data_IF_031884913697
#
_entry.id   IF_031884913697
#
_cell.length_a   1.000
_cell.length_b   1.000
_cell.length_c   1.000
_cell.angle_alpha   90.00
_cell.angle_beta   90.00
_cell.angle_gamma   90.00
#
_symmetry.space_group_name_H-M   'P 1'
#
loop_
_entity.id
_entity.type
_entity.pdbx_description
1 polymer ?
#
# COMPACT_ATOMS: atom_id res chain seq x y z
N UNK A 1 3.44 3.30 -18.65
CA UNK A 1 4.44 2.75 -19.85
C UNK A 1 4.50 3.94 -20.71
N UNK A 2 3.77 5.35 -21.27
CA UNK A 2 3.81 5.74 -22.18
C UNK A 2 4.70 6.93 -21.56
N UNK A 3 4.77 7.58 -20.02
CA UNK A 3 5.15 8.87 -19.57
C UNK A 3 6.59 8.11 -19.48
N UNK A 4 6.59 6.96 -19.32
CA UNK A 4 8.38 6.11 -18.96
C UNK A 4 9.26 6.36 -20.26
N UNK A 5 8.53 6.00 -21.31
CA UNK A 5 8.95 6.02 -22.87
C UNK A 5 9.53 7.85 -23.53
N UNK A 6 8.17 8.61 -22.57
CA UNK A 6 8.95 9.55 -23.00
C UNK A 6 10.31 10.44 -21.89
N UNK A 7 10.01 9.65 -21.07
CA UNK A 7 11.31 10.13 -20.24
C UNK A 7 12.75 9.24 -20.97
N UNK A 8 12.69 8.01 -21.10
CA UNK A 8 13.32 7.53 -21.85
C UNK A 8 14.35 8.45 -22.97
N UNK A 9 13.24 9.20 -23.77
CA UNK A 9 13.82 10.13 -24.49
C UNK A 9 15.25 10.95 -24.31
N UNK A 10 14.97 11.72 -22.52
CA UNK A 10 15.63 12.65 -22.03
C UNK A 10 16.88 11.96 -20.93
N UNK A 11 16.35 10.69 -20.48
CA UNK A 11 17.10 10.68 -19.14
C UNK A 11 17.40 9.37 -19.51
N UNK A 12 18.78 8.51 -19.08
CA UNK A 12 19.40 7.10 -18.75
C UNK A 12 18.04 6.32 -17.87
N UNK A 13 17.60 4.91 -18.28
CA UNK A 13 17.03 4.39 -17.58
C UNK A 13 17.39 4.02 -16.37
N UNK A 14 18.54 3.99 -15.78
CA UNK A 14 19.23 3.99 -14.76
C UNK A 14 18.70 5.06 -13.60
N UNK A 15 18.52 6.38 -14.16
CA UNK A 15 18.29 7.46 -13.34
C UNK A 15 16.91 7.82 -13.97
N UNK A 16 15.93 6.55 -13.82
CA UNK A 16 14.46 7.21 -13.93
C UNK A 16 14.27 5.96 -13.05
N UNK A 17 13.49 6.49 -11.68
CA UNK A 17 12.51 5.65 -10.97
C UNK A 17 11.64 5.57 -10.77
N UNK A 18 10.84 4.52 -10.69
CA UNK A 18 9.25 4.26 -10.57
C UNK A 18 9.31 3.36 -8.96
N UNK A 19 8.53 4.15 -8.00
CA UNK A 19 7.92 3.33 -6.94
C UNK A 19 6.56 3.66 -7.12
N UNK A 20 6.16 2.16 -5.97
CA UNK A 20 4.65 1.58 -5.69
C UNK A 20 4.87 0.95 -4.07
N UNK A 21 3.60 1.06 -4.04
CA UNK A 21 3.11 0.87 -2.89
C UNK A 21 3.39 -0.93 -2.24
N UNK A 22 3.33 -1.48 -3.24
CA UNK A 22 3.75 -3.10 -3.16
C UNK A 22 4.22 -3.54 -4.40
N UNK A 23 4.77 -4.77 -4.06
CA UNK A 23 5.70 -5.70 -4.54
C UNK A 23 5.28 -6.04 -5.78
N UNK A 24 4.01 -6.53 -5.78
CA UNK A 24 3.18 -6.67 -7.03
C UNK A 24 3.15 -6.06 -8.26
N UNK A 25 2.71 -4.76 -7.87
CA UNK A 25 2.71 -3.87 -8.48
C UNK A 25 3.96 -3.31 -9.25
N UNK A 26 4.81 -2.79 -8.55
CA UNK A 26 6.46 -2.91 -8.77
C UNK A 26 6.89 -3.96 -9.96
N UNK A 27 6.31 -5.14 -9.58
CA UNK A 27 6.79 -6.53 -10.61
C UNK A 27 6.29 -5.65 -12.18
N UNK A 28 4.48 -5.76 -11.75
CA UNK A 28 3.90 -5.93 -12.94
C UNK A 28 4.32 -4.48 -14.06
N UNK A 29 4.80 -3.26 -13.46
CA UNK A 29 5.18 -2.00 -13.84
C UNK A 29 6.32 -2.41 -14.59
N UNK A 30 7.20 -3.17 -13.66
CA UNK A 30 8.73 -3.84 -14.32
C UNK A 30 8.66 -4.40 -15.53
N UNK A 31 7.58 -5.31 -15.67
CA UNK A 31 7.48 -6.78 -16.91
C UNK A 31 6.85 -5.90 -17.50
N UNK A 32 5.86 -5.19 -17.95
CA UNK A 32 5.45 -4.06 -18.66
C UNK A 32 6.57 -2.95 -19.18
N UNK A 33 7.34 -1.96 -18.83
CA UNK A 33 8.52 -1.47 -19.15
C UNK A 33 9.68 -2.37 -19.68
N UNK A 34 10.18 -3.59 -19.34
CA UNK A 34 11.35 -4.80 -19.94
C UNK A 34 10.58 -4.73 -21.54
N UNK A 35 9.32 -4.87 -21.90
CA UNK A 35 8.93 -5.18 -22.96
C UNK A 35 9.21 -3.98 -23.94
N UNK A 36 9.54 -2.64 -23.74
CA UNK A 36 9.24 -1.98 -24.36
C UNK A 36 10.81 -1.59 -25.92
N UNK A 37 10.68 -1.58 -26.58
CA UNK A 37 12.14 -1.59 -27.42
C UNK A 37 13.67 -0.78 -27.03
N UNK A 38 12.86 0.15 -26.29
CA UNK A 38 14.10 0.68 -25.64
C UNK A 38 14.64 0.72 -24.40
N UNK A 39 14.27 -0.87 -24.25
CA UNK A 39 14.76 -1.59 -22.86
C UNK A 39 15.29 -2.75 -23.69
N UNK A 40 15.55 -3.07 -24.74
CA UNK A 40 16.52 -4.31 -24.82
C UNK A 40 17.79 -4.68 -24.57
N UNK A 41 17.76 -5.73 -23.86
CA UNK A 41 19.22 -6.36 -23.29
C UNK A 41 18.80 -6.02 -21.46
N UNK A 42 18.19 -5.14 -21.34
CA UNK A 42 17.81 -4.68 -19.95
C UNK A 42 17.49 -6.26 -19.15
N UNK A 43 18.02 -5.94 -18.33
CA UNK A 43 17.44 -7.35 -17.36
C UNK A 43 16.76 -7.05 -15.84
N UNK A 44 15.44 -7.83 -15.63
CA UNK A 44 14.84 -7.53 -14.46
C UNK A 44 15.67 -7.77 -13.04
N UNK A 45 16.57 -7.57 -13.23
CA UNK A 45 17.79 -7.46 -11.88
C UNK A 45 18.38 -6.25 -11.77
N UNK A 46 18.78 -5.51 -13.32
CA UNK A 46 19.13 -3.85 -12.98
C UNK A 46 17.78 -3.60 -12.88
N UNK A 47 16.78 -3.94 -13.07
CA UNK A 47 15.85 -3.10 -12.73
C UNK A 47 15.24 -3.04 -11.10
N UNK A 48 15.85 -3.94 -10.39
CA UNK A 48 14.85 -4.41 -9.02
C UNK A 48 15.45 -2.96 -8.31
N UNK A 49 15.41 -2.20 -8.12
CA UNK A 49 15.77 -1.04 -7.59
C UNK A 49 15.39 0.30 -8.59
N UNK A 50 15.53 0.34 -9.48
CA UNK A 50 14.76 1.58 -10.33
C UNK A 50 13.46 1.65 -9.94
N UNK A 51 12.61 0.08 -10.51
CA UNK A 51 11.06 0.14 -10.48
C UNK A 51 11.12 -0.76 -8.76
N UNK A 52 10.20 -0.40 -7.82
CA UNK A 52 10.18 -1.05 -6.62
C UNK A 52 9.47 -0.24 -5.48
N UNK A 53 9.32 -0.91 -4.32
CA UNK A 53 8.44 -0.05 -3.24
C UNK A 53 9.62 0.96 -2.96
N UNK A 54 8.53 1.80 -2.07
CA UNK A 54 9.59 2.89 -1.23
C UNK A 54 10.12 2.58 -0.22
N UNK A 55 10.37 1.20 0.45
CA UNK A 55 11.00 0.99 1.50
C UNK A 55 12.28 0.26 0.64
N UNK A 56 11.90 -0.46 -0.26
CA UNK A 56 12.92 -1.29 -0.74
C UNK A 56 14.14 -0.52 -1.50
N UNK A 57 13.05 0.59 -1.83
CA UNK A 57 14.54 1.86 -2.70
C UNK A 57 15.25 2.21 -1.17
N UNK A 58 14.34 3.03 -0.18
CA UNK A 58 15.12 3.84 1.10
C UNK A 58 16.04 2.73 1.70
N UNK A 59 15.95 1.86 1.91
CA UNK A 59 16.77 0.57 2.39
C UNK A 59 17.84 0.39 1.28
N UNK A 60 17.68 0.49 0.11
CA UNK A 60 18.64 0.30 -1.10
C UNK A 60 19.67 0.99 -0.98
N UNK A 61 19.78 2.49 -0.23
CA UNK A 61 20.65 3.45 -0.30
C UNK A 61 20.85 3.74 0.91
N UNK A 62 20.92 2.74 2.13
CA UNK A 62 21.55 2.79 3.27
C UNK A 62 22.47 2.60 3.25
N UNK A 63 23.54 3.05 4.37
CA UNK A 63 24.87 2.80 4.29
C UNK A 63 24.68 1.39 5.67
N UNK A 64 25.78 0.63 5.18
CA UNK A 64 25.61 -0.79 6.04
C UNK A 64 24.23 -1.66 6.01
N UNK A 65 24.51 -3.03 5.65
CA UNK A 65 22.91 -3.88 5.82
C UNK A 65 22.60 -4.02 7.13
N UNK A 66 21.28 -3.47 7.32
CA UNK A 66 20.66 -4.19 8.36
C UNK A 66 19.04 -5.12 7.74
N UNK A 67 19.24 -6.42 8.49
CA UNK A 67 18.52 -7.20 8.29
C UNK A 67 16.98 -6.27 9.06
N UNK A 68 16.13 -7.27 8.44
CA UNK A 68 14.16 -6.77 8.54
C UNK A 68 14.13 -7.12 10.45
N UNK A 69 13.46 -6.66 11.20
CA UNK A 69 12.97 -7.20 12.48
C UNK A 69 12.54 -8.12 12.34
N UNK A 70 12.61 -9.42 12.45
CA UNK A 70 12.24 -10.94 12.55
C UNK A 70 10.63 -11.21 13.56
N UNK A 71 10.35 -12.06 13.29
CA UNK A 71 9.91 -12.55 14.76
C UNK A 71 10.76 -13.62 15.84
N UNK A 72 11.98 -13.77 14.97
CA UNK A 72 13.32 -14.51 16.26
C UNK A 72 13.64 -13.62 17.27
N UNK A 73 13.38 -12.41 16.04
CA UNK A 73 13.78 -10.99 17.13
C UNK A 73 12.87 -10.63 18.09
N UNK A 74 11.70 -11.14 17.47
CA UNK A 74 10.34 -10.86 18.96
C UNK A 74 10.70 -11.82 19.77
N UNK A 75 11.09 -12.75 19.60
CA UNK A 75 11.11 -13.98 20.74
C UNK A 75 12.41 -13.77 21.18
N UNK A 76 13.62 -12.90 21.01
CA UNK A 76 14.82 -13.00 22.07
C UNK A 76 14.65 -11.80 22.90
N UNK A 77 13.45 -10.31 22.25
CA UNK A 77 13.23 -9.24 23.12
C UNK A 77 11.84 -10.38 23.95
N UNK A 78 11.73 -11.32 23.71
CA UNK A 78 10.58 -11.95 24.89
C UNK A 78 10.78 -12.27 25.76
N UNK A 79 12.27 -13.00 25.36
CA UNK A 79 12.87 -13.51 27.00
C UNK A 79 13.62 -12.59 27.85
N UNK A 80 14.26 -11.29 27.07
CA UNK A 80 14.61 -10.26 27.90
C UNK A 80 13.48 -9.30 28.81
N UNK A 81 12.32 -8.93 28.20
CA UNK A 81 10.88 -8.44 28.53
C UNK A 81 10.04 -8.78 28.86
N UNK A 82 9.54 -9.70 29.99
CA UNK A 82 8.17 -9.87 30.07
C UNK A 82 6.57 -9.51 29.30
N UNK A 83 6.98 -8.25 29.32
CA UNK A 83 5.82 -7.14 28.74
C UNK A 83 5.68 -7.35 26.99
N UNK A 84 6.73 -8.08 26.71
CA UNK A 84 6.54 -8.48 25.10
C UNK A 84 5.94 -10.15 24.45
N UNK A 85 5.39 -10.58 25.75
CA UNK A 85 4.81 -11.49 26.01
C UNK A 85 3.22 -11.11 26.47
N UNK A 86 2.89 -10.29 26.95
CA UNK A 86 1.35 -9.38 27.09
C UNK A 86 0.51 -10.11 26.23
N UNK A 87 0.96 -10.14 24.97
CA UNK A 87 -0.10 -10.26 23.42
C UNK A 87 1.03 -11.58 22.95
N UNK A 88 1.01 -12.91 23.37
CA UNK A 88 1.37 -14.23 22.38
C UNK A 88 0.53 -14.43 20.93
N UNK A 89 1.40 -14.50 20.07
CA UNK A 89 1.26 -14.12 18.52
C UNK A 89 2.18 -15.72 18.32
N UNK A 90 1.59 -16.25 17.15
CA UNK A 90 2.51 -17.00 16.51
C UNK A 90 2.81 -16.28 15.19
N UNK A 91 4.08 -17.31 14.35
CA UNK A 91 5.22 -16.08 13.62
C UNK A 91 4.18 -15.95 12.02
N UNK A 92 3.08 -16.75 12.01
CA UNK A 92 2.20 -16.31 11.11
C UNK A 92 1.47 -14.97 11.43
N UNK A 93 1.02 -14.89 12.29
CA UNK A 93 0.32 -13.35 13.31
C UNK A 93 1.22 -12.28 13.19
N UNK A 94 2.81 -12.97 13.65
CA UNK A 94 3.40 -11.80 13.98
C UNK A 94 3.61 -11.03 12.26
N UNK A 95 3.73 -12.21 10.84
CA UNK A 95 4.12 -11.84 9.78
C UNK A 95 3.35 -11.08 9.23
N UNK A 96 1.92 -11.54 9.79
CA UNK A 96 0.02 -10.94 9.57
C UNK A 96 0.14 -9.78 10.59
N UNK A 97 0.97 -8.56 10.77
CA UNK A 97 1.39 -8.03 11.84
C UNK A 97 0.26 -7.44 12.94
N UNK A 98 -0.10 -8.37 13.27
CA UNK A 98 -1.04 -8.64 14.59
C UNK A 98 -0.86 -8.60 16.29
N UNK A 99 0.39 -8.31 15.87
CA UNK A 99 1.16 -7.85 17.23
C UNK A 99 0.63 -6.66 17.36
N UNK A 100 -0.03 -6.14 18.36
CA UNK A 100 -0.23 -4.71 18.62
C UNK A 100 0.43 -3.72 19.55
N UNK A 101 1.75 -3.99 19.95
CA UNK A 101 3.01 -3.03 19.90
C UNK A 101 3.10 -3.27 19.07
N UNK A 102 3.65 -3.30 17.85
CA UNK A 102 4.43 -2.91 16.85
C UNK A 102 3.66 -2.35 16.12
N UNK A 103 2.44 -2.60 16.04
CA UNK A 103 1.24 -1.95 15.13
C UNK A 103 1.21 -0.88 15.85
N UNK A 104 1.22 -0.42 16.38
CA UNK A 104 1.11 1.10 17.56
C UNK A 104 2.14 1.67 17.45
N UNK A 105 2.94 1.22 17.30
CA UNK A 105 4.59 2.34 17.21
C UNK A 105 4.04 2.47 15.15
N UNK A 106 3.91 1.94 14.49
CA UNK A 106 3.84 1.86 12.84
C UNK A 106 2.63 2.78 12.68
N UNK A 107 1.66 2.72 13.49
CA UNK A 107 0.62 3.70 13.51
C UNK A 107 1.03 4.71 14.13
N UNK A 108 1.49 5.14 14.83
CA UNK A 108 2.01 6.77 15.53
C UNK A 108 2.85 6.99 14.32
N UNK A 109 4.23 6.24 14.33
CA UNK A 109 4.30 7.04 12.90
C UNK A 109 4.30 7.05 11.77
N UNK A 110 4.01 6.42 11.32
CA UNK A 110 2.40 6.70 9.65
C UNK A 110 2.03 7.73 9.80
N UNK A 111 1.77 8.36 11.18
CA UNK A 111 1.20 9.79 11.12
C UNK A 111 1.60 10.37 11.41
N UNK A 112 3.10 10.72 11.45
CA UNK A 112 4.19 11.81 12.21
C UNK A 112 3.82 12.17 13.60
N UNK A 113 3.48 11.22 14.21
CA UNK A 113 3.17 11.19 15.84
C UNK A 113 4.06 10.80 16.96
N UNK A 114 4.23 11.23 18.15
CA UNK A 114 4.44 10.96 18.98
C UNK A 114 4.12 9.66 19.39
N UNK A 115 4.24 9.07 20.69
CA UNK A 115 4.01 8.06 21.32
C UNK A 115 2.32 8.32 22.14
N UNK A 116 2.53 9.27 22.98
CA UNK A 116 1.70 10.41 23.45
C UNK A 116 0.53 11.00 22.73
N UNK A 117 1.15 11.46 21.72
CA UNK A 117 -0.24 12.16 20.33
C UNK A 117 -0.89 11.17 19.96
N UNK A 118 -0.20 10.29 19.25
CA UNK A 118 -1.10 8.84 18.86
C UNK A 118 -2.26 8.19 19.56
N UNK A 119 -1.69 7.97 21.41
CA UNK A 119 -2.50 7.99 22.32
C UNK A 119 -4.02 8.59 22.56
N UNK A 120 -3.68 10.03 22.16
CA UNK A 120 -4.72 11.24 22.76
C UNK A 120 -6.06 10.49 21.72
N UNK A 121 -5.69 9.94 20.52
CA UNK A 121 -6.44 10.41 19.46
C UNK A 121 -7.06 8.71 18.46
N UNK A 122 -6.18 8.14 18.97
CA UNK A 122 -6.37 6.71 18.82
C UNK A 122 -7.44 5.82 19.44
N UNK A 123 -7.99 4.71 18.61
CA UNK A 123 -9.25 3.34 19.45
C UNK A 123 -8.06 2.98 20.26
N UNK A 124 -8.00 2.87 21.93
CA UNK A 124 -7.34 2.48 22.81
C UNK A 124 -7.72 0.83 22.87
N UNK A 125 -8.68 0.48 22.14
CA UNK A 125 -9.58 -0.75 22.34
C UNK A 125 -8.62 -1.55 21.61
N UNK A 126 -8.24 -1.37 20.06
CA UNK A 126 -7.25 -2.11 18.99
C UNK A 126 -6.02 -2.41 19.82
N UNK A 127 -5.57 -1.87 20.80
CA UNK A 127 -4.60 -2.16 21.15
C UNK A 127 -4.34 -2.90 22.45
N UNK A 128 -5.64 -3.41 23.21
CA UNK A 128 -5.38 -3.86 24.37
C UNK A 128 -5.15 -5.49 23.84
N UNK A 129 -3.84 -5.61 25.23
CA UNK A 129 -3.51 -5.61 26.19
C UNK A 129 -3.03 -4.62 27.10
N UNK A 130 -2.08 -3.76 25.75
CA UNK A 130 -1.50 -2.67 25.83
C UNK A 130 -2.11 -1.21 26.30
N UNK A 131 -1.29 -0.68 27.49
CA UNK A 131 -1.85 0.53 27.86
C UNK A 131 -0.29 1.70 27.67
N UNK A 132 -0.47 3.02 27.60
CA UNK A 132 0.36 3.89 27.05
C UNK A 132 1.48 3.57 28.25
N UNK A 133 2.09 3.55 29.39
CA UNK A 133 2.91 3.19 30.20
C UNK A 133 3.41 1.99 29.61
N UNK A 134 2.83 0.56 29.44
CA UNK A 134 3.58 -0.55 28.80
C UNK A 134 4.18 -0.18 27.43
N UNK A 135 3.33 0.88 26.85
CA UNK A 135 4.22 0.65 25.37
C UNK A 135 5.40 1.95 25.52
N UNK A 136 5.13 2.36 26.39
CA UNK A 136 6.45 3.32 26.56
C UNK A 136 7.97 2.73 27.19
N UNK A 137 7.37 1.55 28.15
CA UNK A 137 8.35 1.34 28.83
C UNK A 137 8.97 -0.32 27.91
N UNK A 138 8.28 -0.60 26.75
CA UNK A 138 8.34 -1.53 25.89
C UNK A 138 9.48 -0.26 24.97
N UNK A 139 8.99 0.51 24.68
CA UNK A 139 9.91 1.16 22.98
C UNK A 139 11.17 1.21 23.49
N UNK A 140 11.84 1.65 24.61
CA UNK A 140 12.96 1.74 25.01
C UNK A 140 14.23 0.40 24.87
N UNK A 141 13.72 -0.29 25.31
CA UNK A 141 14.17 -2.29 25.02
C UNK A 141 13.88 -2.31 23.45
N UNK A 142 13.01 -2.46 22.93
CA UNK A 142 12.99 -2.60 21.30
C UNK A 142 14.05 -2.10 20.30
N UNK A 143 13.62 -0.28 20.58
CA UNK A 143 15.03 0.85 19.85
C UNK A 143 16.26 0.47 20.23
N UNK A 144 16.93 -0.11 21.50
CA UNK A 144 18.10 -0.68 21.97
C UNK A 144 18.40 -2.02 21.43
N UNK A 145 17.53 -3.05 21.63
CA UNK A 145 17.50 -4.27 20.41
C UNK A 145 18.15 -3.94 19.08
N UNK A 146 17.33 -3.63 18.45
CA UNK A 146 17.47 -3.28 17.08
C UNK A 146 18.76 -2.67 16.58
N UNK A 147 19.02 -1.63 17.12
CA UNK A 147 20.52 -0.82 17.53
C UNK A 147 21.83 -1.82 17.79
N UNK A 148 21.81 -2.75 19.01
CA UNK A 148 22.30 -3.27 18.64
C UNK A 148 22.81 -4.78 17.93
N UNK A 149 21.60 -5.41 18.09
CA UNK A 149 21.24 -6.56 16.71
C UNK A 149 21.92 -5.99 15.06
N UNK A 150 21.89 -4.58 15.07
CA UNK A 150 21.64 -4.05 13.36
C UNK A 150 20.55 -5.14 13.04
N UNK A 151 19.50 -4.57 13.10
CA UNK A 151 18.12 -5.11 12.67
C UNK A 151 17.42 -3.58 12.47
N UNK A 152 16.83 -3.59 11.19
CA UNK A 152 15.52 -2.33 11.35
C UNK A 152 14.46 -2.99 10.94
N UNK A 153 13.62 -2.02 11.70
CA UNK A 153 11.87 -2.05 10.80
C UNK A 153 11.23 -1.38 9.73
N UNK A 154 10.32 -1.73 9.66
CA UNK A 154 9.82 -0.32 7.91
C UNK A 154 10.37 1.28 8.15
N UNK A 155 9.74 1.15 9.64
CA UNK A 155 9.97 3.01 10.19
C UNK A 155 11.16 2.87 9.97
N UNK A 156 12.06 2.48 10.43
CA UNK A 156 13.68 2.56 10.51
C UNK A 156 14.02 2.94 8.95
N UNK A 157 14.03 1.56 7.52
CA UNK A 157 14.25 2.32 6.71
C UNK A 157 13.88 3.77 5.96
N UNK A 158 12.57 4.14 6.65
CA UNK A 158 11.95 5.27 5.49
C UNK A 158 12.80 6.87 6.68
N UNK A 159 12.73 6.50 8.17
CA UNK A 159 13.81 7.58 8.73
C UNK A 159 15.16 7.21 8.42
N UNK A 160 15.92 6.79 8.43
CA UNK A 160 17.04 6.09 7.85
C UNK A 160 17.50 6.93 6.74
N UNK A 161 16.47 6.91 5.67
CA UNK A 161 16.69 7.40 4.80
C UNK A 161 16.64 9.21 4.39
N UNK A 162 15.34 9.87 5.12
CA UNK A 162 15.80 10.83 5.53
C UNK A 162 16.53 11.56 5.91
N UNK A 163 17.15 11.11 7.36
CA UNK A 163 18.48 11.50 8.14
C UNK A 163 19.84 11.05 7.15
N UNK A 164 20.10 10.41 6.92
CA UNK A 164 21.57 9.67 6.85
C UNK A 164 21.45 9.37 5.50
N UNK A 165 20.59 8.99 4.59
CA UNK A 165 20.84 8.08 2.98
C UNK A 165 21.34 9.47 2.01
N UNK A 166 22.76 8.50 1.18
CA UNK A 166 23.25 9.01 0.18
C UNK A 166 22.09 9.79 -0.73
N UNK A 167 22.90 10.67 -1.30
CA UNK A 167 21.68 11.99 -1.94
C UNK A 167 21.53 10.68 -3.42
N UNK A 168 19.76 10.85 -3.54
CA UNK A 168 19.53 10.07 -4.50
C UNK A 168 20.27 10.65 -5.88
N UNK A 169 21.04 9.53 -6.68
CA UNK A 169 20.86 10.13 -8.55
C UNK A 169 19.58 10.01 -9.23
N UNK A 170 18.99 10.75 -9.13
CA UNK A 170 17.71 10.35 -10.01
C UNK A 170 17.78 11.57 -10.80
N UNK A 171 17.14 11.77 -11.91
CA UNK A 171 16.98 12.33 -12.95
C UNK A 171 15.44 12.68 -13.05
N UNK A 172 14.86 11.24 -13.33
CA UNK A 172 13.46 11.51 -12.96
C UNK A 172 12.34 10.57 -11.98
N UNK A 173 11.36 11.12 -11.70
CA UNK A 173 10.52 9.91 -10.12
C UNK A 173 9.13 9.50 -10.65
N UNK A 174 8.74 8.61 -10.45
CA UNK A 174 7.18 8.02 -10.81
C UNK A 174 7.01 7.55 -9.56
N UNK A 175 5.96 7.99 -8.67
CA UNK A 175 5.17 7.36 -8.01
C UNK A 175 3.86 7.04 -8.01
N UNK A 176 3.35 5.81 -8.09
CA UNK A 176 2.15 5.46 -8.87
C UNK A 176 1.65 5.38 -7.21
N UNK A 177 0.02 5.04 -7.37
CA UNK A 177 -0.68 5.53 -5.91
C UNK A 177 -0.53 6.09 -5.02
N UNK A 178 0.09 7.27 -5.42
CA UNK A 178 0.70 8.67 -4.29
C UNK A 178 -0.35 7.92 -3.14
N UNK A 179 -1.58 8.24 -3.40
CA UNK A 179 -2.53 8.68 -1.93
C UNK A 179 -2.47 7.51 -0.78
N UNK A 180 -1.98 6.59 -1.25
CA UNK A 180 -1.58 5.37 -0.13
C UNK A 180 -0.16 5.88 0.97
N UNK A 181 0.47 6.97 0.38
CA UNK A 181 1.47 7.45 1.25
C UNK A 181 1.63 7.91 2.79
N UNK A 182 2.27 7.48 3.87
CA UNK A 182 1.96 8.10 5.20
C UNK A 182 3.00 9.18 5.11
N UNK A 183 3.12 9.58 6.55
CA UNK A 183 3.58 11.22 6.55
C UNK A 183 4.86 10.85 6.15
N UNK A 184 5.73 10.00 7.05
CA UNK A 184 7.39 9.81 6.67
C UNK A 184 7.36 9.17 5.23
N UNK A 185 6.43 8.32 4.59
CA UNK A 185 6.69 8.08 3.12
C UNK A 185 6.84 9.20 2.62
N UNK A 186 5.88 10.12 2.40
CA UNK A 186 6.03 11.70 2.05
C UNK A 186 6.78 12.60 1.82
N UNK A 187 7.52 12.35 3.50
CA UNK A 187 8.89 13.00 3.89
C UNK A 187 9.85 12.68 2.64
N UNK A 188 10.02 11.31 2.59
CA UNK A 188 11.06 10.48 1.61
C UNK A 188 10.94 10.95 0.46
N UNK A 189 9.48 10.66 0.22
CA UNK A 189 9.09 11.14 -1.61
C UNK A 189 9.66 12.54 -2.27
N UNK A 190 9.28 13.76 -1.28
CA UNK A 190 9.75 15.06 -1.25
C UNK A 190 10.83 15.41 -1.34
N UNK A 191 11.41 14.56 0.12
CA UNK A 191 13.19 14.38 -0.71
C UNK A 191 13.87 14.43 -1.74
N UNK A 192 13.37 12.86 -2.31
CA UNK A 192 13.74 12.30 -3.74
C UNK A 192 13.13 13.38 -5.27
N UNK A 193 11.78 14.08 -4.59
CA UNK A 193 11.56 14.92 -6.05
C UNK A 193 12.23 16.05 -6.21
N UNK A 194 12.90 16.78 -4.91
CA UNK A 194 13.68 17.48 -4.67
C UNK A 194 15.44 17.48 -5.63
N UNK A 195 15.57 16.92 -6.10
CA UNK A 195 17.16 16.03 -6.73
C UNK A 195 16.39 15.62 -7.99
N UNK A 196 15.40 15.50 -8.26
CA UNK A 196 14.50 15.17 -9.48
C UNK A 196 14.43 15.94 -10.80
N UNK A 197 14.69 15.65 -11.73
CA UNK A 197 14.67 17.34 -12.93
C UNK A 197 13.02 17.06 -13.32
N UNK A 198 12.42 16.26 -13.08
CA UNK A 198 10.88 15.88 -13.48
C UNK A 198 10.46 15.16 -12.13
N UNK A 199 9.50 14.89 -12.31
CA UNK A 199 8.58 14.12 -10.76
C UNK A 199 7.29 13.48 -10.92
N UNK A 200 6.42 12.95 -11.08
CA UNK A 200 5.17 12.81 -11.17
C UNK A 200 5.06 12.27 -10.09
N UNK A 201 3.80 12.28 -9.26
CA UNK A 201 2.87 11.72 -8.43
C UNK A 201 1.89 11.31 -8.86
N UNK A 202 1.59 9.98 -9.46
CA UNK A 202 -0.08 9.60 -9.93
C UNK A 202 -0.62 8.34 -8.63
N UNK A 203 -1.42 8.94 -8.69
CA UNK A 203 -2.80 8.59 -7.83
C UNK A 203 -4.19 8.52 -7.56
N UNK A 204 -5.36 8.35 -6.88
CA UNK A 204 -6.65 8.95 -7.29
C UNK A 204 -7.05 8.70 -5.70
N UNK A 205 -6.95 10.15 -5.07
CA UNK A 205 -7.73 10.56 -3.77
C UNK A 205 -9.10 9.76 -3.27
N UNK A 206 -9.88 9.48 -4.53
CA UNK A 206 -11.20 8.82 -4.07
C UNK A 206 -10.85 7.34 -3.29
N UNK A 207 -9.58 6.92 -3.81
CA UNK A 207 -9.05 4.88 -3.43
C UNK A 207 -8.23 5.59 -2.11
N UNK A 208 -8.36 6.49 -1.55
CA UNK A 208 -7.25 6.57 -0.24
C UNK A 208 -8.22 5.35 1.22
N UNK A 209 -7.90 4.58 0.68
CA UNK A 209 -8.25 3.25 1.85
C UNK A 209 -7.30 3.25 2.88
N UNK A 210 -5.75 3.74 3.21
CA UNK A 210 -5.18 3.66 3.89
C UNK A 210 -4.75 4.48 5.08
N UNK A 211 -5.61 5.14 5.12
CA UNK A 211 -5.48 5.74 6.44
C UNK A 211 -5.30 5.52 7.42
N UNK A 212 -6.05 4.22 8.00
CA UNK A 212 -5.56 3.48 9.23
C UNK A 212 -3.75 3.38 9.70
N UNK A 213 -3.25 2.76 8.51
CA UNK A 213 -2.04 3.05 8.41
C UNK A 213 -1.40 4.67 7.98
N UNK A 214 -1.73 5.86 8.10
CA UNK A 214 -1.73 7.07 8.51
C UNK A 214 -1.71 7.66 6.51
N UNK A 215 -1.72 7.16 5.96
CA UNK A 215 -2.06 8.17 4.44
C UNK A 215 -3.28 8.97 4.41
N UNK A 216 -3.12 10.44 4.33
CA UNK A 216 -4.21 11.83 4.66
C UNK A 216 -4.58 12.08 3.33
N UNK A 217 -6.17 11.39 3.23
CA UNK A 217 -7.03 11.84 1.74
C UNK A 217 -7.57 13.18 1.89
N UNK A 218 -7.63 14.10 2.95
CA UNK A 218 -7.53 15.62 3.26
C UNK A 218 -6.44 16.08 2.84
N UNK A 219 -5.35 15.61 2.46
CA UNK A 219 -4.06 16.18 1.77
C UNK A 219 -4.27 15.64 0.54
N UNK A 220 -4.23 14.51 0.06
CA UNK A 220 -4.43 14.22 -1.74
C UNK A 220 -6.08 14.59 -2.16
N UNK A 221 -7.11 14.93 -1.53
CA UNK A 221 -8.12 15.83 -2.04
C UNK A 221 -8.08 17.20 -2.56
N UNK A 222 -7.08 17.63 -2.06
CA UNK A 222 -6.60 19.88 -1.65
C UNK A 222 -5.40 19.20 -3.20
N UNK A 223 -4.59 18.14 -3.24
CA UNK A 223 -3.77 18.11 -4.12
C UNK A 223 -4.42 17.87 -5.61
N UNK A 224 -5.23 17.30 -5.76
CA UNK A 224 -6.29 16.28 -6.92
C UNK A 224 -6.77 17.28 -7.27
N UNK A 225 -7.12 18.88 -6.84
CA UNK A 225 -8.18 19.64 -6.95
C UNK A 225 -7.27 20.30 -8.38
N UNK A 226 -6.02 20.41 -8.02
CA UNK A 226 -4.66 21.15 -8.93
C UNK A 226 -3.85 20.30 -9.85
N UNK A 227 -4.18 19.34 -9.65
CA UNK A 227 -3.96 18.10 -10.46
C UNK A 227 -4.12 17.74 -12.11
N UNK A 228 -3.31 17.60 -12.63
CA UNK A 228 -3.54 16.98 -14.22
C UNK A 228 -4.78 15.73 -13.97
N UNK A 229 -5.61 15.96 -14.82
CA UNK A 229 -7.18 14.40 -14.42
C UNK A 229 -6.44 13.51 -15.98
N UNK A 230 -6.38 12.61 -15.64
CA UNK A 230 -6.29 11.51 -16.26
C UNK A 230 -7.85 11.25 -16.68
N UNK A 231 -8.96 11.32 -17.74
CA UNK A 231 -9.75 11.28 -17.75
C UNK A 231 -10.44 9.83 -18.69
N UNK A 232 -10.00 9.17 -19.14
CA UNK A 232 -10.15 8.38 -19.82
C UNK A 232 -9.71 7.16 -18.98
N UNK A 233 -11.19 6.06 -18.77
CA UNK A 233 -11.35 4.99 -17.91
C UNK A 233 -10.49 3.45 -18.79
N UNK A 234 -10.16 2.61 -18.53
CA UNK A 234 -9.32 1.42 -19.62
C UNK A 234 -10.05 0.04 -19.04
N UNK A 235 -11.10 0.49 -17.84
CA UNK A 235 -11.34 -1.25 -17.22
C UNK A 235 -12.96 -1.40 -16.78
N UNK A 236 -13.75 0.01 -16.80
CA UNK A 236 -14.67 0.07 -16.39
C UNK A 236 -15.53 0.83 -17.28
N UNK A 237 -17.22 -0.23 -17.73
CA UNK A 237 -17.62 0.21 -18.91
C UNK A 237 -18.57 1.18 -18.00
N UNK A 238 -19.51 1.99 -18.93
CA UNK A 238 -20.81 2.81 -18.42
C UNK A 238 -21.50 2.05 -17.22
N UNK A 239 -22.00 1.19 -16.66
CA UNK A 239 -22.91 0.63 -15.37
C UNK A 239 -22.08 0.59 -14.30
N UNK A 240 -20.77 0.24 -14.63
CA UNK A 240 -20.09 0.19 -13.30
C UNK A 240 -19.51 1.76 -13.06
N UNK A 241 -19.21 2.43 -13.92
CA UNK A 241 -18.67 3.97 -13.91
C UNK A 241 -19.84 4.84 -13.22
N UNK A 242 -20.81 5.11 -13.71
CA UNK A 242 -22.49 5.32 -12.99
C UNK A 242 -22.22 4.80 -11.75
N UNK A 243 -22.24 3.76 -11.43
CA UNK A 243 -22.27 3.11 -10.20
C UNK A 243 -21.50 4.20 -9.13
N UNK A 244 -20.08 4.05 -9.58
CA UNK A 244 -19.05 4.38 -8.67
C UNK A 244 -19.10 6.37 -8.46
N UNK A 245 -19.52 6.64 -9.42
CA UNK A 245 -19.96 8.23 -9.48
C UNK A 245 -21.14 8.57 -8.62
N UNK A 246 -22.00 7.71 -8.32
CA UNK A 246 -23.25 7.65 -7.56
C UNK A 246 -22.62 8.03 -5.78
N UNK A 247 -21.95 7.03 -5.80
CA UNK A 247 -21.16 6.30 -4.20
C UNK A 247 -20.09 7.32 -3.57
N UNK A 248 -19.48 7.83 -4.81
CA UNK A 248 -18.46 9.15 -4.15
C UNK A 248 -18.88 10.16 -4.34
N UNK A 249 -20.27 10.89 -4.69
CA UNK A 249 -20.55 11.83 -5.34
C UNK A 249 -20.91 13.29 -3.31
N UNK A 250 -20.60 12.39 -2.28
CA UNK A 250 -20.85 12.71 -1.33
C UNK A 250 -19.28 13.08 -0.82
N UNK A 251 -18.41 12.55 -1.26
CA UNK A 251 -17.29 12.94 -0.95
C UNK A 251 -17.03 13.71 -2.09
N UNK A 252 -17.40 14.53 -3.26
CA UNK A 252 -17.14 15.52 -3.90
C UNK A 252 -17.80 16.68 -3.76
N UNK A 253 -18.76 16.39 -3.13
CA UNK A 253 -19.89 18.02 -2.79
C UNK A 253 -19.03 17.94 -1.53
N UNK A 254 -18.47 17.17 -0.37
CA UNK A 254 -17.42 17.55 0.87
C UNK A 254 -16.43 18.47 0.15
N UNK A 255 -15.83 18.05 -0.73
CA UNK A 255 -14.37 18.81 -0.87
C UNK A 255 -14.74 19.85 -2.28
N UNK A 256 -15.71 19.88 -2.78
CA UNK A 256 -16.07 20.75 -3.64
C UNK A 256 -15.61 20.59 -4.99
N UNK A 257 -15.17 19.97 -5.26
CA UNK A 257 -15.27 19.53 -7.23
C UNK A 257 -15.49 18.11 -7.68
N UNK A 258 -15.35 18.38 -8.71
CA UNK A 258 -16.25 16.90 -9.40
C UNK A 258 -15.15 16.33 -10.35
N UNK A 259 -14.75 15.14 -10.76
CA UNK A 259 -13.82 14.13 -11.38
C UNK A 259 -14.49 13.83 -13.13
N UNK A 260 -13.90 14.31 -13.99
CA UNK A 260 -15.07 13.73 -15.21
C UNK A 260 -14.09 12.14 -15.88
N UNK A 261 -14.74 11.29 -15.52
CA UNK A 261 -14.62 10.16 -15.78
C UNK A 261 -15.08 9.56 -17.32
N UNK A 262 -14.46 9.14 -18.25
CA UNK A 262 -14.95 8.84 -19.29
C UNK A 262 -14.72 6.81 -19.26
N UNK A 263 -15.55 6.01 -19.08
CA UNK A 263 -16.14 5.22 -19.46
C UNK A 263 -15.55 4.45 -20.51
N UNK A 264 -15.22 2.91 -20.40
CA UNK A 264 -14.94 1.97 -21.85
C UNK A 264 -15.99 2.15 -22.59
N UNK A 265 -16.06 1.63 -23.41
CA UNK A 265 -17.49 1.49 -24.42
C UNK A 265 -17.96 0.53 -23.67
N UNK A 266 -18.04 -0.68 -22.97
CA UNK A 266 -18.01 -1.70 -22.81
C UNK A 266 -19.24 -1.68 -21.73
N UNK A 267 -20.49 -2.39 -22.37
CA UNK A 267 -21.69 -2.56 -21.11
C UNK A 267 -21.38 -3.40 -20.15
N UNK A 268 -21.21 -3.13 -19.05
CA UNK A 268 -20.85 -3.84 -17.64
C UNK A 268 -22.30 -4.49 -16.94
N UNK A 269 -22.17 -5.07 -16.76
CA UNK A 269 -23.65 -5.31 -15.65
C UNK A 269 -22.87 -5.65 -14.48
N UNK A 270 -23.90 -5.21 -13.05
CA UNK A 270 -23.69 -4.92 -11.89
C UNK A 270 -24.79 -6.20 -10.75
N UNK A 271 -24.31 -6.98 -10.30
CA UNK A 271 -25.65 -7.69 -9.42
C UNK A 271 -25.11 -7.09 -8.11
N UNK A 272 -26.41 -6.80 -7.30
CA UNK A 272 -26.68 -6.53 -6.10
C UNK A 272 -27.19 -8.08 -5.39
N UNK A 273 -26.31 -8.56 -4.47
CA UNK A 273 -26.66 -9.77 -3.58
C UNK A 273 -26.82 -9.93 -2.34
N UNK A 274 -28.26 -9.51 -1.99
CA UNK A 274 -28.36 -9.38 -0.73
C UNK A 274 -27.87 -10.57 0.38
N UNK A 275 -27.40 -11.60 -0.01
CA UNK A 275 -27.22 -12.53 0.57
C UNK A 275 -26.49 -14.14 -0.21
N UNK A 276 -25.57 -14.34 0.45
CA UNK A 276 -24.91 -15.51 -0.05
C UNK A 276 -26.06 -16.90 -0.03
N UNK A 277 -26.61 -16.60 0.55
CA UNK A 277 -27.64 -17.87 0.93
C UNK A 277 -28.48 -18.86 -0.37
N UNK A 278 -28.18 -20.38 -0.89
CA UNK A 278 -28.49 -21.01 -1.93
C UNK A 278 -30.16 -20.57 -2.14
N UNK A 279 -30.84 -19.97 -1.19
CA UNK A 279 -32.27 -19.86 -1.44
C UNK A 279 -32.75 -18.55 -2.32
N UNK A 280 -31.18 -17.79 -2.22
CA UNK A 280 -31.35 -16.67 -2.96
C UNK A 280 -31.97 -16.84 -4.59
N UNK A 281 -32.86 -16.72 -5.20
CA UNK A 281 -32.27 -16.99 -6.70
C UNK A 281 -31.70 -15.86 -7.46
N UNK A 282 -31.51 -14.97 -6.78
CA UNK A 282 -30.01 -14.12 -7.68
C UNK A 282 -28.88 -14.98 -7.85
N UNK A 283 -28.54 -15.41 -6.70
CA UNK A 283 -27.27 -16.47 -6.19
C UNK A 283 -27.07 -17.69 -7.11
N UNK A 284 -28.70 -18.91 -7.12
CA UNK A 284 -28.80 -19.43 -7.65
C UNK A 284 -28.44 -19.61 -9.09
N UNK A 285 -29.28 -18.03 -10.04
CA UNK A 285 -28.21 -18.07 -11.18
C UNK A 285 -27.24 -17.39 -11.10
N UNK A 286 -26.53 -16.84 -10.83
CA UNK A 286 -25.41 -16.99 -10.55
C UNK A 286 -24.19 -17.96 -10.75
N UNK A 287 -24.56 -18.55 -9.92
CA UNK A 287 -23.40 -20.11 -9.59
C UNK A 287 -24.01 -20.73 -10.34
N UNK A 288 -25.17 -20.98 -11.77
CA UNK A 288 -25.40 -21.58 -12.58
C UNK A 288 -24.58 -21.28 -13.80
N UNK A 289 -24.41 -19.35 -14.15
CA UNK A 289 -23.90 -18.73 -15.28
C UNK A 289 -22.60 -19.50 -14.88
N UNK A 290 -21.57 -19.24 -14.07
CA UNK A 290 -20.68 -19.77 -13.37
C UNK A 290 -19.91 -21.06 -13.57
N UNK A 291 -20.84 -21.89 -13.38
CA UNK A 291 -20.46 -23.30 -13.61
C UNK A 291 -20.72 -23.71 -15.30
N UNK A 292 -21.12 -22.48 -16.22
CA UNK A 292 -21.69 -22.93 -17.87
C UNK A 292 -20.92 -21.76 -18.39
N UNK A 293 -19.68 -21.02 -18.02
CA UNK A 293 -19.06 -20.02 -19.17
C UNK A 293 -17.88 -20.39 -18.38
N UNK A 294 -16.80 -20.26 -19.58
CA UNK A 294 -15.42 -19.89 -19.28
C UNK A 294 -15.12 -18.58 -19.43
N UNK A 295 -16.13 -17.91 -18.68
CA UNK A 295 -16.00 -16.36 -17.91
C UNK A 295 -14.81 -16.41 -16.68
N UNK A 296 -13.91 -15.68 -16.54
CA UNK A 296 -13.59 -15.25 -15.38
C UNK A 296 -14.32 -14.37 -14.45
N UNK A 297 -14.42 -14.81 -12.92
CA UNK A 297 -15.09 -14.04 -11.88
C UNK A 297 -14.31 -13.72 -11.20
N UNK A 298 -14.86 -12.35 -10.53
CA UNK A 298 -13.78 -11.74 -9.33
C UNK A 298 -15.09 -11.88 -8.41
N UNK A 299 -14.47 -12.53 -6.95
CA UNK A 299 -15.37 -12.44 -6.10
C UNK A 299 -14.35 -11.21 -5.00
N UNK A 300 -15.42 -10.15 -5.02
CA UNK A 300 -14.56 -9.03 -3.50
C UNK A 300 -15.69 -9.31 -2.03
N UNK A 301 -14.72 -9.25 -1.20
CA UNK A 301 -15.62 -9.65 -0.15
C UNK A 301 -14.73 -8.91 1.04
N UNK A 302 -15.85 -8.62 1.94
CA UNK A 302 -14.82 -7.87 2.91
C UNK A 302 -14.66 -8.98 4.31
N UNK A 303 -13.05 -9.01 4.37
CA UNK A 303 -12.55 -9.85 5.46
C UNK A 303 -11.05 -10.34 4.48
N UNK A 304 -10.64 -11.48 5.89
CA UNK A 304 -9.37 -11.62 5.16
C UNK A 304 -9.22 -13.38 4.57
N UNK A 305 -8.15 -13.38 3.59
CA UNK A 305 -8.41 -14.75 2.70
C UNK A 305 -8.56 -15.66 3.66
N UNK A 306 -7.95 -16.06 4.95
CA UNK A 306 -8.12 -17.17 5.78
C UNK A 306 -9.42 -17.55 6.71
N UNK A 307 -10.02 -16.74 6.24
CA UNK A 307 -11.47 -16.33 6.65
C UNK A 307 -12.76 -17.47 5.72
N UNK A 308 -11.85 -18.34 5.14
CA UNK A 308 -12.43 -18.39 3.89
C UNK A 308 -13.88 -19.29 3.88
N UNK A 309 -14.98 -18.96 4.02
CA UNK A 309 -16.37 -19.22 3.89
C UNK A 309 -16.72 -19.38 2.58
N UNK A 310 -16.05 -18.43 2.21
CA UNK A 310 -16.12 -18.04 0.64
C UNK A 310 -15.51 -19.20 0.11
N UNK A 311 -14.20 -19.38 -0.24
CA UNK A 311 -13.95 -20.47 -0.53
C UNK A 311 -14.45 -22.19 -0.24
N UNK A 312 -14.59 -21.80 1.00
CA UNK A 312 -15.33 -23.80 1.28
C UNK A 312 -16.67 -23.52 0.82
N UNK A 313 -18.01 -22.42 0.82
CA UNK A 313 -18.44 -22.09 -0.41
C UNK A 313 -18.47 -22.50 -1.77
N UNK A 314 -17.95 -21.76 -2.86
CA UNK A 314 -18.03 -21.79 -3.66
C UNK A 314 -17.20 -23.76 -3.91
N UNK A 315 -16.23 -24.57 -3.39
CA UNK A 315 -15.71 -25.44 -3.25
C UNK A 315 -16.99 -26.43 -3.23
N UNK A 316 -18.13 -26.39 -1.87
CA UNK A 316 -19.26 -27.07 -2.06
C UNK A 316 -20.12 -26.95 -3.25
N UNK A 317 -19.95 -25.95 -3.83
CA UNK A 317 -20.90 -25.75 -5.29
C UNK A 317 -20.06 -26.67 -6.29
N UNK A 318 -18.75 -27.39 -5.75
CA UNK A 318 -17.56 -27.70 -7.28
C UNK A 318 -17.45 -26.42 -7.95
N UNK A 319 -16.81 -25.35 -7.94
CA UNK A 319 -16.28 -24.08 -8.34
C UNK A 319 -14.88 -24.22 -7.47
#
# INVERSE_FOLDING_TARGET
TQKYTELLKKYSYNRIIILSHTNVAADEIRDEILKLPEMEGVTKKAMKYKICTIHAYCKSRLVGRKEVFSYEDHKNLSMIDSLFNLQRVTESEFNADKHKFYRYLADAYGRGKTLKEHWKTCDKNAYKPYSLNSIEQMAYPYFEYKKDSHVCDYADMIQDFIDKAVEPDIDALIVDEAQDSNVPQREALDKMATKAFEYYFVGDADQTIFEFAGSDADYYHRLSRKAEQLEQGHRCGKTINNLCKRIIRPIWDYYGYERTWKPTDVIGNHYHLPSLDKRCSAMTTLLDKIKHTDETFLFTYRGTPSDSWVKKFFKQQGI
#
